data_IF_438957307359
#
_entry.id   IF_438957307359
#
_cell.length_a   1.000
_cell.length_b   1.000
_cell.length_c   1.000
_cell.angle_alpha   90.00
_cell.angle_beta   90.00
_cell.angle_gamma   90.00
#
_symmetry.space_group_name_H-M   'P 1'
#
loop_
_entity.id
_entity.type
_entity.pdbx_description
1 polymer ?
#
# COMPACT_ATOMS: atom_id res chain seq x y z
N UNK A 1 8.25 -14.89 10.79
CA UNK A 1 9.28 -13.89 10.75
C UNK A 1 9.02 -12.65 11.11
N UNK A 2 9.16 -11.82 12.28
CA UNK A 2 9.00 -10.10 12.21
C UNK A 2 10.18 -9.37 12.10
N UNK A 3 9.29 -8.20 10.79
CA UNK A 3 9.90 -7.65 10.03
C UNK A 3 9.41 -6.23 10.89
N UNK A 4 10.36 -5.55 10.47
CA UNK A 4 10.25 -3.86 10.80
C UNK A 4 10.19 -2.80 9.92
N UNK A 5 10.05 -1.61 10.13
CA UNK A 5 10.40 -0.25 8.83
C UNK A 5 11.42 -0.14 8.86
N UNK A 6 12.60 -0.29 9.92
CA UNK A 6 13.69 0.00 9.93
C UNK A 6 14.41 -1.52 9.06
N UNK A 7 13.91 -2.40 9.02
CA UNK A 7 14.38 -3.61 7.67
C UNK A 7 14.02 -3.54 6.52
N UNK A 8 12.80 -2.79 6.18
CA UNK A 8 12.37 -2.91 4.96
C UNK A 8 13.37 -1.22 4.37
N UNK A 9 13.39 -0.56 5.29
CA UNK A 9 14.73 0.55 5.03
C UNK A 9 15.74 0.33 4.32
N UNK A 10 16.25 -0.90 5.34
CA UNK A 10 17.80 -1.30 4.88
C UNK A 10 17.95 -1.97 3.82
N UNK A 11 16.41 -3.12 3.61
CA UNK A 11 16.38 -3.76 2.71
C UNK A 11 15.23 -3.76 1.29
N UNK A 12 15.22 -2.91 1.05
CA UNK A 12 14.36 -2.16 0.15
C UNK A 12 14.01 -3.77 -1.45
N UNK A 13 12.75 -4.23 -1.34
CA UNK A 13 12.61 -5.13 -2.46
C UNK A 13 12.76 -6.70 -1.44
N UNK A 14 13.54 -6.83 -0.33
CA UNK A 14 13.64 -7.91 0.12
C UNK A 14 12.52 -9.18 0.36
N UNK A 15 11.46 -8.48 0.74
CA UNK A 15 10.12 -9.27 1.36
C UNK A 15 8.82 -9.64 0.26
N UNK A 16 9.08 -10.90 0.17
CA UNK A 16 8.15 -11.31 0.11
C UNK A 16 6.14 -10.65 0.69
N UNK A 17 5.15 -10.40 -0.97
CA UNK A 17 4.04 -10.08 -0.70
C UNK A 17 3.27 -10.60 0.64
N UNK A 18 3.78 -11.83 0.84
CA UNK A 18 2.97 -13.15 2.02
C UNK A 18 3.23 -12.30 3.25
N UNK A 19 5.16 -12.69 3.50
CA UNK A 19 5.71 -11.64 4.69
C UNK A 19 5.36 -10.44 5.32
N UNK A 20 5.04 -9.20 4.26
CA UNK A 20 4.89 -8.17 4.29
C UNK A 20 3.31 -8.35 4.89
N UNK A 21 2.12 -9.25 4.07
CA UNK A 21 0.30 -9.34 4.88
C UNK A 21 0.79 -10.12 6.16
N UNK A 22 1.64 -10.63 6.60
CA UNK A 22 1.89 -11.27 7.75
C UNK A 22 2.06 -10.35 9.07
N UNK A 23 2.93 -9.55 8.71
CA UNK A 23 3.24 -8.02 9.36
C UNK A 23 2.71 -6.80 9.31
N UNK A 24 1.86 -6.50 8.49
CA UNK A 24 1.37 -5.60 8.04
C UNK A 24 0.66 -4.70 9.33
N UNK A 25 -0.15 -5.38 10.21
CA UNK A 25 -0.36 -4.69 11.62
C UNK A 25 0.88 -3.36 12.81
N UNK A 26 1.94 -3.86 12.17
CA UNK A 26 2.77 -3.84 12.87
C UNK A 26 3.78 -2.45 11.25
N UNK A 27 3.66 -2.45 10.36
CA UNK A 27 4.27 -1.77 9.63
C UNK A 27 4.04 -0.54 9.11
N UNK A 28 4.42 0.82 8.41
CA UNK A 28 3.76 2.01 7.96
C UNK A 28 3.51 1.88 6.42
N UNK A 29 2.60 2.20 6.36
CA UNK A 29 1.85 1.98 4.80
C UNK A 29 2.91 2.69 4.06
N UNK A 30 3.24 4.05 4.46
CA UNK A 30 3.77 4.48 3.65
C UNK A 30 5.38 4.28 3.53
N UNK A 31 5.87 3.77 4.00
CA UNK A 31 7.55 3.29 4.38
C UNK A 31 7.21 1.91 3.50
N UNK A 32 6.24 1.35 3.50
CA UNK A 32 5.93 0.08 2.80
C UNK A 32 6.05 0.67 0.71
N UNK A 33 5.19 1.11 0.90
CA UNK A 33 5.22 2.05 -0.06
C UNK A 33 6.22 2.81 -0.87
N UNK A 34 7.22 3.05 -0.10
CA UNK A 34 8.17 4.10 -0.92
C UNK A 34 9.30 3.09 -0.64
N UNK A 35 9.53 1.52 -0.01
CA UNK A 35 10.87 0.53 -0.21
C UNK A 35 10.33 -0.44 -0.74
N UNK A 36 8.89 -0.99 -1.30
CA UNK A 36 8.61 -2.24 -1.31
C UNK A 36 7.64 -2.47 -2.73
N UNK A 37 8.15 -3.57 -3.92
CA UNK A 37 7.17 -3.67 -5.04
C UNK A 37 5.96 -3.90 -4.86
N UNK A 38 5.24 -3.44 -4.29
CA UNK A 38 3.64 -3.96 -3.97
C UNK A 38 2.94 -4.08 -5.14
N UNK A 39 1.71 -5.42 -5.34
CA UNK A 39 0.97 -5.68 -6.44
C UNK A 39 -0.52 -4.57 -6.25
N UNK A 40 -1.32 -4.48 -6.88
CA UNK A 40 -2.55 -3.67 -7.17
C UNK A 40 -3.49 -4.24 -5.81
N UNK A 41 -3.30 -5.39 -5.61
CA UNK A 41 -4.22 -6.56 -4.85
C UNK A 41 -3.87 -6.17 -3.50
N UNK A 42 -2.53 -5.90 -2.86
CA UNK A 42 -1.99 -5.84 -1.85
C UNK A 42 -2.45 -4.45 -1.47
N UNK A 43 -2.21 -3.56 -2.11
CA UNK A 43 -2.80 -1.54 -2.55
C UNK A 43 -4.04 -1.32 -1.91
N UNK A 44 -5.28 -2.00 -2.18
CA UNK A 44 -6.31 -2.18 -2.22
C UNK A 44 -6.71 -2.36 -0.89
N UNK A 45 -6.30 -3.74 -0.85
CA UNK A 45 -6.84 -4.27 0.59
C UNK A 45 -6.05 -3.65 1.86
N UNK A 46 -4.86 -3.07 1.72
CA UNK A 46 -4.41 -2.79 3.16
C UNK A 46 -3.97 -1.41 3.39
N UNK A 47 -3.32 -0.71 1.81
CA UNK A 47 -3.26 0.77 1.92
C UNK A 47 -4.31 1.45 1.54
N UNK A 48 -4.86 1.17 0.50
CA UNK A 48 -6.05 2.26 0.00
C UNK A 48 -6.80 2.79 1.17
N UNK A 49 -7.33 3.55 1.43
CA UNK A 49 -7.57 4.44 2.00
C UNK A 49 -8.98 5.63 1.11
N UNK A 50 -10.29 5.27 1.06
CA UNK A 50 -11.00 5.88 0.11
C UNK A 50 -11.90 6.66 1.26
N UNK A 51 -11.92 6.54 2.78
CA UNK A 51 -12.63 6.82 3.56
C UNK A 51 -12.31 8.59 3.53
N UNK A 52 -13.19 9.53 3.55
CA UNK A 52 -13.35 11.12 3.42
C UNK A 52 -13.34 11.25 4.95
N UNK A 53 -11.94 11.42 4.89
CA UNK A 53 -11.65 11.95 6.69
C UNK A 53 -11.95 13.42 6.96
N UNK A 54 -12.97 14.06 7.95
CA UNK A 54 -13.46 14.76 7.95
C UNK A 54 -12.62 16.30 8.41
N UNK A 55 -11.53 16.17 7.50
CA UNK A 55 -10.86 17.44 7.38
C UNK A 55 -9.77 17.37 8.64
N UNK A 56 -8.86 16.49 9.39
CA UNK A 56 -8.02 16.18 10.13
C UNK A 56 -7.02 16.93 9.30
N UNK A 57 -5.83 17.77 9.66
CA UNK A 57 -4.84 18.38 9.16
C UNK A 57 -3.37 17.07 9.27
N UNK A 58 -4.09 16.02 10.13
CA UNK A 58 -2.95 15.02 9.82
C UNK A 58 -3.07 13.34 9.02
N UNK A 59 -4.67 13.56 8.15
CA UNK A 59 -5.06 12.62 7.96
C UNK A 59 -4.05 12.78 6.55
N UNK A 60 -3.49 11.57 6.18
CA UNK A 60 -2.71 10.87 4.64
C UNK A 60 -3.99 10.74 3.71
N UNK A 61 -4.16 11.02 3.25
CA UNK A 61 -5.54 10.23 2.30
C UNK A 61 -4.56 9.02 1.20
N UNK A 62 -4.63 8.13 1.49
CA UNK A 62 -3.49 6.74 0.58
C UNK A 62 -4.47 6.47 -0.49
N UNK A 63 -5.02 7.73 -1.41
CA UNK A 63 -6.01 7.44 -2.31
C UNK A 63 -4.93 6.80 -3.41
N UNK A 64 -5.68 6.48 -4.66
CA UNK A 64 -4.84 5.90 -5.75
C UNK A 64 -3.53 7.09 -6.52
N UNK A 65 -3.95 7.95 -6.56
CA UNK A 65 -3.16 8.87 -7.11
C UNK A 65 -1.79 8.75 -6.24
N UNK A 66 -2.08 8.85 -4.77
CA UNK A 66 -1.09 9.16 -3.70
C UNK A 66 -0.08 7.22 -3.88
N UNK A 67 -1.08 6.39 -4.06
CA UNK A 67 -0.12 5.30 -4.05
C UNK A 67 0.28 4.87 -5.50
N UNK A 68 0.13 5.73 -6.40
CA UNK A 68 0.61 5.97 -8.08
C UNK A 68 2.04 6.67 -8.19
N UNK A 69 1.76 7.53 -6.90
CA UNK A 69 3.28 8.69 -6.75
C UNK A 69 3.95 7.78 -6.52
N UNK A 70 4.78 6.36 -5.64
CA UNK A 70 5.38 5.63 -5.09
C UNK A 70 5.37 4.34 -5.94
N UNK A 71 4.23 3.86 -6.63
CA UNK A 71 4.12 2.68 -7.38
C UNK A 71 4.07 2.84 -8.49
N UNK A 72 5.31 3.63 -9.37
CA UNK A 72 5.24 4.04 -10.67
C UNK A 72 5.10 3.01 -11.83
N UNK A 73 5.22 1.45 -11.42
CA UNK A 73 4.94 0.48 -12.01
C UNK A 73 3.72 -0.05 -12.25
N UNK A 74 2.45 0.19 -11.35
CA UNK A 74 1.34 0.01 -11.31
C UNK A 74 0.30 1.24 -12.58
N UNK A 75 -0.93 1.02 -12.46
CA UNK A 75 -1.47 1.64 -13.54
C UNK A 75 -2.93 2.05 -12.72
N UNK A 76 -3.88 3.37 -12.80
CA UNK A 76 -4.72 3.39 -12.67
C UNK A 76 -6.00 2.57 -13.60
N UNK A 77 -5.52 1.91 -14.53
CA UNK A 77 -6.54 1.34 -14.88
C UNK A 77 -6.55 -0.11 -14.43
N UNK A 78 -5.82 -0.79 -13.69
CA UNK A 78 -5.31 -1.90 -13.13
C UNK A 78 -5.95 -1.72 -11.49
N UNK A 79 -6.17 -0.49 -11.10
CA UNK A 79 -7.32 -0.07 -9.95
C UNK A 79 -8.47 -0.16 -10.04
N UNK A 80 -8.71 0.36 -11.30
CA UNK A 80 -10.46 0.29 -11.70
C UNK A 80 -11.17 -0.73 -11.82
N UNK A 81 -10.25 -1.80 -12.89
CA UNK A 81 -10.21 -3.05 -13.18
C UNK A 81 -10.84 -3.99 -11.81
N UNK A 82 -9.82 -4.04 -10.70
CA UNK A 82 -9.68 -4.71 -9.24
C UNK A 82 -11.07 -4.13 -8.57
N UNK A 83 -11.01 -3.18 -8.37
CA UNK A 83 -12.45 -2.66 -7.84
C UNK A 83 -13.90 -2.68 -8.37
N UNK A 84 -13.40 -2.70 -9.47
CA UNK A 84 -14.85 -2.78 -10.41
C UNK A 84 -15.29 -4.37 -9.94
N UNK A 85 -14.40 -4.99 -10.18
CA UNK A 85 -14.84 -6.78 -9.82
C UNK A 85 -15.34 -7.13 -8.48
N UNK A 86 -14.53 -6.55 -7.75
CA UNK A 86 -15.27 -6.35 -6.16
C UNK A 86 -16.67 -6.01 -5.39
N UNK A 87 -17.21 -5.70 -6.24
CA UNK A 87 -18.28 -4.79 -5.99
C UNK A 87 -19.60 -5.96 -6.52
N UNK A 88 -18.82 -6.96 -7.71
CA UNK A 88 -20.03 -8.15 -8.13
C UNK A 88 -19.84 -9.29 -7.40
#
# INVERSE_FOLDING_TARGET
>A
MNVTDDQLLAHPNKYSIEILEQNINNLNKKILLATQKLTVDFCIKYILDLAIDNGSEDSYIYDVDYILDFQKHLTKQEFKQLLMLEQV
#
